data_IF_315662596532
#
_entry.id   IF_315662596532
#
_cell.length_a   1.000
_cell.length_b   1.000
_cell.length_c   1.000
_cell.angle_alpha   90.00
_cell.angle_beta   90.00
_cell.angle_gamma   90.00
#
_symmetry.space_group_name_H-M   'P 1'
#
loop_
_entity.id
_entity.type
_entity.pdbx_description
1 polymer ?
#
# COMPACT_ATOMS: atom_id res chain seq x y z
N UNK A 1 62.25 63.11 30.87
CA UNK A 1 62.83 62.06 30.05
C UNK A 1 61.59 61.01 29.37
N UNK A 2 61.17 61.07 28.36
CA UNK A 2 60.45 60.22 27.29
C UNK A 2 60.72 59.18 28.24
N UNK A 3 59.33 58.22 28.43
CA UNK A 3 59.25 56.84 27.76
C UNK A 3 57.48 56.52 27.10
N UNK A 4 56.90 55.97 26.32
CA UNK A 4 55.40 55.96 26.35
C UNK A 4 55.26 54.07 26.28
N UNK A 5 54.25 54.10 27.19
CA UNK A 5 53.41 52.99 27.01
C UNK A 5 52.14 53.10 27.56
N UNK A 6 50.96 52.60 27.02
CA UNK A 6 50.21 51.57 25.60
C UNK A 6 48.70 52.44 25.48
N UNK A 7 48.35 52.33 24.43
CA UNK A 7 46.95 51.98 23.93
C UNK A 7 46.22 51.08 24.39
N UNK A 8 45.24 51.18 24.88
CA UNK A 8 43.84 50.43 24.73
C UNK A 8 42.87 50.84 24.35
N UNK A 9 42.12 50.52 23.24
CA UNK A 9 40.97 50.93 23.14
C UNK A 9 39.96 50.07 23.40
N UNK A 10 38.80 50.32 24.48
CA UNK A 10 37.78 49.68 24.81
C UNK A 10 36.69 49.95 23.00
N UNK A 11 36.99 48.95 22.21
CA UNK A 11 35.26 49.02 21.37
C UNK A 11 34.40 48.85 21.97
N UNK A 12 33.15 49.21 22.15
CA UNK A 12 32.05 48.78 22.51
C UNK A 12 31.70 48.67 21.22
N UNK A 13 31.21 47.01 20.92
CA UNK A 13 30.51 46.10 19.73
C UNK A 13 29.38 46.08 20.92
N UNK A 14 27.97 46.97 20.39
CA UNK A 14 26.59 46.48 20.51
C UNK A 14 26.61 45.43 19.64
N UNK A 15 25.96 44.44 20.39
CA UNK A 15 25.87 42.74 19.70
C UNK A 15 24.13 43.37 19.29
N UNK A 16 24.39 43.52 18.01
CA UNK A 16 22.61 43.01 17.40
C UNK A 16 22.21 41.88 17.35
N UNK A 17 21.40 41.39 18.17
CA UNK A 17 20.61 40.08 18.82
C UNK A 17 19.34 40.35 17.60
N UNK A 18 20.20 39.50 16.49
CA UNK A 18 19.09 38.94 15.39
C UNK A 18 18.30 38.14 15.65
N UNK A 19 16.90 38.05 16.45
CA UNK A 19 15.73 37.41 16.44
C UNK A 19 15.57 36.36 14.95
N UNK A 20 16.71 35.28 15.01
CA UNK A 20 16.27 34.85 13.63
C UNK A 20 14.71 33.71 14.22
N UNK A 21 13.81 34.21 13.57
CA UNK A 21 12.28 33.63 13.50
C UNK A 21 12.58 32.46 12.73
N UNK A 22 12.47 31.31 13.11
CA UNK A 22 12.57 30.21 12.48
C UNK A 22 11.12 29.83 12.10
N UNK A 23 10.83 30.08 10.96
CA UNK A 23 9.76 29.57 10.60
C UNK A 23 9.52 28.06 10.71
N UNK A 24 9.68 27.25 11.29
CA UNK A 24 9.38 25.54 11.48
C UNK A 24 8.24 25.04 10.50
N UNK A 25 8.13 25.40 8.62
CA UNK A 25 7.77 24.82 7.87
C UNK A 25 7.83 23.36 8.64
N UNK A 26 6.04 22.74 9.03
CA UNK A 26 5.46 21.71 8.93
C UNK A 26 5.04 21.34 7.07
N UNK A 27 6.12 20.13 6.77
CA UNK A 27 5.96 20.06 5.87
C UNK A 27 4.35 19.03 5.66
N UNK A 28 3.28 20.05 4.70
CA UNK A 28 2.22 19.34 5.02
C UNK A 28 2.65 18.12 4.18
N UNK A 29 2.44 17.34 5.26
CA UNK A 29 2.33 15.68 5.05
C UNK A 29 1.17 15.57 3.81
N UNK A 30 1.42 15.43 2.29
CA UNK A 30 0.15 15.04 1.56
C UNK A 30 -0.05 14.23 1.92
N UNK A 31 -1.54 13.74 2.48
CA UNK A 31 -2.46 12.59 2.93
C UNK A 31 -2.39 11.85 2.18
N UNK A 32 -1.87 10.39 2.76
CA UNK A 32 -1.85 9.62 1.71
C UNK A 32 -3.86 8.84 1.36
N UNK A 33 -3.78 8.79 0.28
CA UNK A 33 -5.18 7.94 -0.18
C UNK A 33 -5.27 6.75 0.76
N UNK A 34 -5.81 6.43 1.82
CA UNK A 34 -6.14 5.82 2.48
C UNK A 34 -7.67 5.32 2.46
N UNK A 35 -7.79 3.62 2.83
CA UNK A 35 -8.81 2.98 2.41
C UNK A 35 -9.12 2.06 3.68
N UNK A 36 -9.19 2.66 4.64
CA UNK A 36 -9.05 2.14 5.96
C UNK A 36 -10.58 1.18 6.14
N UNK A 37 -10.70 -0.38 6.54
CA UNK A 37 -11.88 -1.34 6.29
C UNK A 37 -12.29 -0.25 7.84
N UNK A 38 -13.46 -0.55 7.85
CA UNK A 38 -14.48 -0.30 8.40
C UNK A 38 -16.26 -1.04 8.16
N UNK A 39 -16.76 -0.45 9.37
CA UNK A 39 -18.37 -1.38 9.11
C UNK A 39 -19.40 -1.50 7.65
N UNK A 40 -19.04 -0.37 6.76
CA UNK A 40 -19.05 -0.86 5.58
C UNK A 40 -18.60 -1.23 4.58
N UNK A 41 -17.26 -1.60 4.89
CA UNK A 41 -16.15 -2.35 4.24
C UNK A 41 -16.56 -3.41 3.16
N UNK A 42 -17.74 -4.11 3.52
CA UNK A 42 -18.07 -5.14 3.22
C UNK A 42 -18.98 -4.94 1.98
N UNK A 43 -19.31 -3.47 1.58
CA UNK A 43 -20.01 -3.48 0.53
C UNK A 43 -18.91 -3.17 -1.25
N UNK A 44 -17.93 -2.64 -0.53
CA UNK A 44 -17.06 -2.82 -2.27
C UNK A 44 -16.24 -3.70 -1.45
N UNK A 45 -15.68 -4.64 -0.49
CA UNK A 45 -14.53 -5.84 -1.09
C UNK A 45 -15.28 -7.00 -1.39
N UNK A 46 -15.08 -7.20 -2.32
CA UNK A 46 -15.50 -9.02 -2.50
C UNK A 46 -14.99 -10.15 -2.35
N UNK A 47 -15.24 -11.20 -2.04
CA UNK A 47 -14.95 -12.46 -2.03
C UNK A 47 -15.06 -13.18 -3.39
N UNK A 48 -13.75 -13.23 -4.18
CA UNK A 48 -13.91 -14.42 -5.49
C UNK A 48 -13.16 -15.58 -5.37
N UNK A 49 -13.39 -16.62 -6.21
CA UNK A 49 -12.81 -17.74 -6.21
C UNK A 49 -12.59 -18.47 -7.26
N UNK A 50 -11.56 -18.95 -7.68
CA UNK A 50 -11.52 -19.58 -8.99
C UNK A 50 -12.80 -20.87 -9.66
N UNK A 51 -13.87 -20.77 -8.52
CA UNK A 51 -14.93 -21.47 -9.09
C UNK A 51 -15.50 -21.00 -9.87
N UNK A 52 -15.51 -19.80 -10.18
CA UNK A 52 -16.31 -18.97 -11.31
C UNK A 52 -15.03 -19.29 -12.52
N UNK A 53 -14.62 -20.04 -12.71
CA UNK A 53 -13.28 -20.77 -14.00
C UNK A 53 -13.53 -22.16 -13.71
N UNK A 54 -14.01 -23.02 -12.81
CA UNK A 54 -14.53 -24.53 -12.14
C UNK A 54 -13.37 -25.03 -11.30
N UNK A 55 -12.72 -23.99 -10.69
CA UNK A 55 -11.62 -24.58 -9.74
C UNK A 55 -12.25 -25.15 -8.49
N UNK A 56 -11.88 -25.51 -7.98
CA UNK A 56 -12.43 -26.15 -6.13
C UNK A 56 -11.87 -24.93 -5.32
N UNK A 57 -10.86 -24.24 -5.06
CA UNK A 57 -10.62 -23.90 -4.05
C UNK A 57 -11.70 -22.90 -3.35
N UNK A 58 -11.91 -22.44 -1.62
CA UNK A 58 -12.95 -22.84 -1.06
C UNK A 58 -12.58 -21.78 0.10
N UNK A 59 -13.29 -20.49 0.59
CA UNK A 59 -13.29 -19.73 1.21
C UNK A 59 -14.16 -18.63 1.45
N UNK A 60 -13.63 -17.95 2.11
CA UNK A 60 -14.33 -16.18 2.76
C UNK A 60 -13.45 -15.27 3.16
N UNK A 61 -14.42 -14.02 2.63
CA UNK A 61 -13.93 -12.69 3.31
C UNK A 61 -14.85 -12.58 4.31
N UNK A 62 -14.30 -12.22 5.96
CA UNK A 62 -15.49 -11.66 6.80
C UNK A 62 -14.78 -10.22 7.57
N UNK A 63 -15.44 -8.99 7.54
CA UNK A 63 -14.88 -8.17 8.05
C UNK A 63 -14.96 -8.33 9.83
N UNK A 64 -13.64 -8.60 10.29
CA UNK A 64 -13.64 -8.67 11.70
C UNK A 64 -13.13 -7.45 12.33
N UNK A 65 -13.47 -7.40 14.04
CA UNK A 65 -12.87 -6.60 14.65
C UNK A 65 -11.72 -6.33 15.64
N UNK A 66 -10.99 -6.11 15.95
CA UNK A 66 -9.99 -6.33 17.22
C UNK A 66 -9.44 -4.80 18.06
N UNK A 67 -10.53 -4.68 19.31
CA UNK A 67 -10.41 -3.24 19.79
C UNK A 67 -11.40 -1.88 18.81
N UNK A 68 -10.54 -1.11 18.47
CA UNK A 68 -11.21 -0.21 17.25
C UNK A 68 -10.65 -0.54 15.89
N UNK A 69 -10.23 -1.65 16.02
CA UNK A 69 -9.48 -1.64 14.48
C UNK A 69 -9.99 -2.60 13.92
N UNK A 70 -10.54 -2.15 12.58
CA UNK A 70 -11.57 -3.40 12.13
C UNK A 70 -10.71 -3.65 10.98
N UNK A 71 -10.66 -5.17 10.32
CA UNK A 71 -9.66 -5.65 8.98
C UNK A 71 -11.03 -6.37 8.39
N UNK A 72 -10.52 -6.73 7.20
CA UNK A 72 -10.95 -8.32 6.37
C UNK A 72 -9.82 -9.31 6.69
N UNK A 73 -10.41 -10.43 7.28
CA UNK A 73 -10.05 -11.45 6.81
C UNK A 73 -9.96 -12.49 5.87
N UNK A 74 -9.26 -12.78 4.94
CA UNK A 74 -9.78 -13.88 3.74
C UNK A 74 -9.36 -15.49 4.41
N UNK A 75 -9.82 -15.97 4.27
CA UNK A 75 -9.57 -17.82 5.01
C UNK A 75 -10.53 -18.67 4.21
N UNK A 76 -9.29 -19.64 4.26
CA UNK A 76 -9.36 -21.02 2.88
C UNK A 76 -9.04 -21.57 2.45
N UNK A 77 -9.21 -22.65 2.00
CA UNK A 77 -8.35 -23.47 0.90
C UNK A 77 -8.20 -23.53 -0.53
N UNK A 78 -6.67 -22.95 -0.71
CA UNK A 78 -6.26 -22.88 -2.53
C UNK A 78 -6.10 -24.51 -2.85
N UNK A 79 -6.81 -24.46 -3.55
CA UNK A 79 -6.52 -25.85 -5.04
C UNK A 79 -6.10 -25.66 -6.32
N UNK A 80 -5.18 -26.46 -6.54
CA UNK A 80 -4.56 -25.81 -7.73
C UNK A 80 -5.66 -27.17 -8.72
N UNK A 81 -6.47 -28.11 -8.54
CA UNK A 81 -7.17 -28.63 -9.37
C UNK A 81 -8.02 -27.75 -9.93
N UNK A 82 -8.25 -28.43 -10.83
CA UNK A 82 -9.26 -28.01 -12.27
C UNK A 82 -8.62 -26.45 -13.33
N UNK A 83 -7.42 -26.70 -13.10
CA UNK A 83 -6.69 -25.42 -13.58
C UNK A 83 -6.77 -24.50 -12.67
N UNK A 84 -7.36 -24.49 -11.77
CA UNK A 84 -7.56 -23.18 -10.29
C UNK A 84 -6.40 -22.94 -9.82
N UNK A 85 -6.70 -22.38 -8.50
CA UNK A 85 -5.58 -22.07 -7.52
C UNK A 85 -5.64 -20.80 -6.90
N UNK A 86 -7.01 -20.31 -6.74
CA UNK A 86 -7.38 -19.59 -6.26
C UNK A 86 -8.81 -18.88 -5.49
N UNK A 87 -8.08 -17.74 -4.41
CA UNK A 87 -9.44 -17.28 -3.85
C UNK A 87 -8.39 -15.53 -3.09
N UNK A 88 -9.77 -14.54 -3.37
CA UNK A 88 -9.25 -12.82 -3.44
C UNK A 88 -10.20 -12.56 -2.58
N UNK A 89 -9.86 -11.15 -1.99
CA UNK A 89 -10.27 -10.22 -1.14
C UNK A 89 -10.05 -8.87 -2.77
N UNK A 90 -11.43 -8.77 -3.11
CA UNK A 90 -11.04 -7.83 -4.23
C UNK A 90 -12.28 -6.34 -4.09
N UNK A 91 -11.49 -5.46 -4.70
CA UNK A 91 -12.41 -4.25 -4.55
C UNK A 91 -12.53 -3.61 -5.97
N UNK A 92 -13.17 -3.13 -6.66
CA UNK A 92 -13.53 -2.31 -7.66
C UNK A 92 -13.31 -0.80 -7.43
N UNK A 93 -11.99 -0.08 -7.59
CA UNK A 93 -11.04 1.73 -7.67
C UNK A 93 -11.41 1.62 -8.74
N UNK A 94 -10.74 3.12 -8.55
CA UNK A 94 -10.63 4.17 -9.90
C UNK A 94 -9.80 5.16 -9.64
N UNK A 95 -8.58 5.19 -10.20
CA UNK A 95 -7.17 6.07 -9.60
C UNK A 95 -7.25 7.00 -11.42
N UNK A 96 -8.31 7.05 -11.82
CA UNK A 96 -7.97 8.10 -13.38
C UNK A 96 -7.94 9.72 -13.05
N UNK A 97 -8.01 10.05 -11.82
CA UNK A 97 -8.11 11.38 -11.25
C UNK A 97 -7.21 11.49 -9.92
N UNK A 98 -6.30 10.48 -9.43
CA UNK A 98 -5.63 10.01 -8.14
C UNK A 98 -4.09 10.91 -8.17
N UNK A 99 -4.08 12.07 -9.48
CA UNK A 99 -2.73 12.94 -9.36
C UNK A 99 -2.81 14.02 -8.15
N UNK A 100 -1.69 13.93 -7.34
CA UNK A 100 -1.77 15.27 -6.56
C UNK A 100 -0.55 16.20 -6.79
N UNK A 101 -1.07 17.20 -6.94
CA UNK A 101 0.64 18.54 -7.12
C UNK A 101 1.43 17.85 -8.08
N UNK A 102 1.13 17.29 -8.99
CA UNK A 102 1.67 17.07 -10.51
C UNK A 102 2.36 16.04 -10.02
N UNK A 103 2.53 15.16 -9.06
CA UNK A 103 2.82 13.85 -8.80
C UNK A 103 1.65 12.65 -8.77
N UNK A 104 2.21 11.20 -8.83
CA UNK A 104 1.18 10.31 -9.52
C UNK A 104 1.98 9.28 -8.39
N UNK A 105 1.01 8.70 -7.92
CA UNK A 105 0.71 7.33 -6.52
C UNK A 105 2.19 6.55 -7.50
N UNK A 106 2.79 6.34 -6.32
CA UNK A 106 4.22 5.41 -6.06
C UNK A 106 3.97 4.08 -5.66
N UNK A 107 2.45 3.19 -5.46
CA UNK A 107 3.12 2.52 -5.04
C UNK A 107 1.29 1.83 -3.57
N UNK A 108 1.26 0.94 -3.39
CA UNK A 108 0.77 0.95 -2.15
C UNK A 108 1.09 0.28 -1.20
N UNK A 109 0.74 0.52 0.19
CA UNK A 109 0.94 0.13 1.28
C UNK A 109 -0.12 -0.86 2.33
N UNK A 110 0.09 -2.07 2.75
CA UNK A 110 -0.40 -2.55 3.41
C UNK A 110 -0.06 -2.46 4.91
N UNK A 111 -1.36 -2.52 5.76
CA UNK A 111 -1.19 -3.26 7.25
C UNK A 111 -1.92 -4.54 7.21
N UNK A 112 -1.38 -5.82 7.77
CA UNK A 112 -1.05 -7.33 7.56
C UNK A 112 -0.96 -8.02 8.51
N UNK A 113 -1.29 -8.83 9.22
CA UNK A 113 -1.31 -9.98 9.74
C UNK A 113 -1.29 -11.60 8.95
N UNK A 114 -0.53 -12.44 9.10
CA UNK A 114 -1.56 -14.03 8.57
C UNK A 114 -0.58 -15.20 9.05
N UNK A 115 -0.82 -16.40 8.50
CA UNK A 115 -0.64 -17.39 8.91
C UNK A 115 1.02 -18.08 8.30
N UNK A 116 2.19 -17.06 7.76
CA UNK A 116 3.43 -16.80 7.27
C UNK A 116 3.45 -17.30 6.04
N UNK A 117 2.21 -17.47 4.89
CA UNK A 117 2.32 -17.59 3.41
C UNK A 117 2.66 -16.53 3.06
N UNK A 118 2.94 -16.55 1.32
CA UNK A 118 3.26 -15.52 0.28
C UNK A 118 1.57 -15.40 -0.40
N UNK A 119 1.20 -14.13 -0.27
CA UNK A 119 0.08 -13.45 -0.78
C UNK A 119 0.45 -12.87 -2.17
N UNK A 120 -0.42 -12.06 -2.83
CA UNK A 120 0.23 -11.41 -4.08
C UNK A 120 -0.71 -10.56 -3.95
N UNK A 121 -0.72 -9.21 -4.62
CA UNK A 121 -1.92 -8.18 -5.04
C UNK A 121 -1.87 -8.08 -6.60
N UNK A 122 -2.93 -8.66 -6.76
CA UNK A 122 -3.19 -8.69 -8.53
C UNK A 122 -4.11 -7.26 -9.05
N UNK A 123 -2.97 -6.54 -9.42
CA UNK A 123 -3.80 -5.11 -10.20
C UNK A 123 -4.19 -5.15 -11.61
N UNK A 124 -5.73 -4.83 -11.85
CA UNK A 124 -6.03 -4.42 -13.57
C UNK A 124 -6.38 -3.33 -13.92
N UNK A 125 -5.96 -2.56 -15.09
CA UNK A 125 -5.69 -1.85 -15.68
C UNK A 125 -7.10 -1.44 -16.36
N UNK A 126 -7.61 -0.50 -17.40
CA UNK A 126 -8.64 -0.35 -18.45
C UNK A 126 -8.17 -0.96 -19.62
N UNK A 127 -6.71 -1.23 -19.50
CA UNK A 127 -5.91 -1.70 -20.69
C UNK A 127 -6.08 -3.30 -19.88
N UNK A 128 -6.48 -3.89 -19.26
CA UNK A 128 -6.37 -5.47 -18.71
C UNK A 128 -7.46 -5.98 -19.36
N UNK A 129 -7.30 -6.50 -21.01
CA UNK A 129 -8.06 -7.23 -21.54
C UNK A 129 -8.97 -8.47 -21.12
N UNK A 130 -8.49 -9.46 -20.43
CA UNK A 130 -9.38 -10.27 -19.87
C UNK A 130 -8.95 -10.40 -18.34
N UNK A 131 -10.02 -11.54 -17.49
CA UNK A 131 -9.38 -11.47 -16.12
C UNK A 131 -8.07 -12.18 -15.60
N UNK A 132 -7.23 -12.46 -16.87
CA UNK A 132 -5.89 -13.27 -16.38
C UNK A 132 -4.86 -11.96 -16.80
N UNK A 133 -5.23 -10.80 -17.41
CA UNK A 133 -4.24 -10.30 -17.66
C UNK A 133 -4.21 -9.16 -15.92
N UNK A 134 -3.00 -8.86 -15.76
CA UNK A 134 -3.37 -8.22 -14.43
C UNK A 134 -1.53 -7.85 -14.02
N UNK A 135 -1.62 -6.79 -13.83
CA UNK A 135 -0.12 -6.57 -12.86
C UNK A 135 0.09 -7.42 -11.48
N UNK A 136 1.06 -7.82 -10.88
CA UNK A 136 1.45 -8.77 -9.93
C UNK A 136 2.50 -8.16 -8.94
N UNK A 137 2.36 -8.19 -7.73
CA UNK A 137 3.99 -8.73 -6.56
C UNK A 137 3.35 -9.64 -5.35
N UNK A 138 4.09 -10.25 -5.03
CA UNK A 138 4.21 -10.94 -3.85
C UNK A 138 4.81 -9.90 -2.72
N UNK A 139 3.88 -10.62 -1.77
CA UNK A 139 4.87 -10.32 -0.28
C UNK A 139 3.94 -11.42 0.89
N UNK A 140 5.02 -11.54 2.10
CA UNK A 140 4.87 -12.36 2.80
C UNK A 140 4.22 -12.11 3.99
N UNK A 141 3.78 -12.30 4.79
CA UNK A 141 3.16 -12.33 5.94
C UNK A 141 3.31 -13.17 6.86
N UNK A 142 3.51 -12.66 8.26
CA UNK A 142 3.66 -13.50 9.75
C UNK A 142 2.66 -13.11 10.74
N UNK A 143 2.49 -13.48 11.87
CA UNK A 143 1.73 -13.68 12.77
C UNK A 143 1.06 -11.99 13.59
N UNK A 144 2.15 -11.22 13.47
CA UNK A 144 2.29 -9.88 13.62
C UNK A 144 1.88 -8.82 12.54
N UNK A 145 1.10 -8.09 13.40
CA UNK A 145 0.63 -6.71 12.50
C UNK A 145 1.76 -6.19 11.62
N UNK A 146 1.94 -5.92 10.55
CA UNK A 146 2.97 -5.10 9.70
C UNK A 146 2.92 -4.65 8.74
N UNK A 147 3.58 -3.30 8.38
CA UNK A 147 3.38 -2.78 7.58
C UNK A 147 4.39 -3.04 6.19
N UNK A 148 4.05 -3.17 5.07
CA UNK A 148 4.26 -3.47 4.14
C UNK A 148 4.61 -2.33 2.71
N UNK A 149 5.38 -1.64 2.65
CA UNK A 149 5.18 -1.32 1.17
C UNK A 149 5.46 -1.92 -0.21
N UNK A 150 4.80 -1.67 -1.08
CA UNK A 150 4.65 -2.47 -2.39
C UNK A 150 4.96 -0.82 -3.62
N UNK A 151 6.35 -0.74 -3.97
CA UNK A 151 5.44 0.06 -5.08
C UNK A 151 5.27 -0.12 -6.23
N UNK A 152 4.90 0.20 -6.82
CA UNK A 152 4.29 0.06 -8.51
C UNK A 152 5.32 0.17 -9.23
N UNK A 153 6.27 0.51 -9.56
CA UNK A 153 7.23 0.46 -10.52
C UNK A 153 8.33 -1.14 -10.16
N UNK A 154 7.37 -2.16 -8.80
CA UNK A 154 7.92 -3.99 -8.87
C UNK A 154 7.11 -4.25 -9.41
N UNK A 155 6.09 -4.07 -9.79
CA UNK A 155 4.81 -4.72 -10.19
C UNK A 155 5.16 -5.55 -11.75
N UNK A 156 4.85 -7.25 -12.27
CA UNK A 156 5.01 -7.25 -13.17
C UNK A 156 3.58 -7.69 -14.18
N UNK A 157 3.14 -7.04 -15.21
CA UNK A 157 2.39 -7.48 -15.78
C UNK A 157 2.60 -9.14 -16.51
N UNK A 158 1.18 -9.64 -15.95
CA UNK A 158 1.43 -11.44 -16.34
C UNK A 158 1.95 -11.80 -17.48
N UNK A 159 1.57 -10.85 -18.37
CA UNK A 159 1.98 -11.05 -19.82
C UNK A 159 2.71 -10.70 -21.03
N UNK A 160 3.64 -9.42 -20.08
CA UNK A 160 4.96 -8.98 -20.28
C UNK A 160 5.71 -7.96 -19.33
N UNK A 161 6.58 -7.96 -19.01
CA UNK A 161 7.53 -7.70 -17.56
C UNK A 161 8.20 -6.41 -18.22
N UNK A 162 8.25 -5.99 -19.23
CA UNK A 162 8.70 -4.69 -19.92
C UNK A 162 7.31 -3.56 -19.13
N UNK A 163 6.19 -3.71 -19.47
CA UNK A 163 5.01 -3.07 -19.14
C UNK A 163 5.11 -2.26 -18.04
N UNK A 164 5.22 -1.19 -18.17
CA UNK A 164 5.29 -0.42 -16.16
C UNK A 164 3.72 -0.24 -16.10
N UNK A 165 3.30 -0.85 -14.70
CA UNK A 165 2.13 -0.28 -14.02
C UNK A 165 1.62 1.43 -14.41
N UNK A 166 0.23 1.83 -14.86
CA UNK A 166 0.24 2.88 -14.44
C UNK A 166 -0.63 3.18 -13.95
N UNK A 167 -0.56 3.99 -12.46
CA UNK A 167 -1.22 4.39 -11.46
C UNK A 167 -2.57 4.51 -12.42
N UNK A 168 -2.88 5.66 -12.88
CA UNK A 168 -4.38 6.45 -13.44
C UNK A 168 -5.09 5.39 -14.24
N UNK A 169 -4.15 4.34 -14.94
CA UNK A 169 -5.09 3.16 -15.34
C UNK A 169 -6.12 2.32 -14.56
N UNK A 170 -5.60 2.48 -13.09
CA UNK A 170 -6.03 1.39 -12.26
C UNK A 170 -7.64 1.02 -11.90
N UNK A 171 -8.33 0.01 -12.12
CA UNK A 171 -9.65 -0.26 -12.36
C UNK A 171 -10.40 -0.93 -10.86
N UNK A 172 -9.17 -1.76 -10.65
CA UNK A 172 -9.35 -3.22 -9.64
C UNK A 172 -8.04 -3.25 -8.86
N UNK A 173 -8.49 -3.36 -7.94
CA UNK A 173 -7.02 -4.68 -6.70
C UNK A 173 -7.62 -5.47 -6.10
N UNK A 174 -6.89 -6.94 -5.98
CA UNK A 174 -7.33 -7.55 -5.52
C UNK A 174 -5.93 -8.01 -4.65
N UNK A 175 -6.07 -8.69 -2.83
CA UNK A 175 -5.30 -9.07 -2.30
C UNK A 175 -5.40 -10.82 -2.77
N UNK A 176 -4.51 -11.39 -3.00
CA UNK A 176 -5.38 -12.79 -3.93
C UNK A 176 -4.24 -14.05 -3.12
N UNK A 177 -4.24 -14.81 -2.67
CA UNK A 177 -3.92 -16.44 -2.44
C UNK A 177 -4.36 -17.19 -3.28
N UNK A 178 -2.75 -17.46 -4.18
CA UNK A 178 -3.01 -18.00 -5.54
C UNK A 178 -1.46 -19.37 -5.93
N UNK A 179 -1.96 -19.78 -6.75
CA UNK A 179 -1.07 -20.60 -7.89
C UNK A 179 -0.15 -21.71 -7.12
N UNK A 180 -0.76 -22.32 -6.20
CA UNK A 180 -0.38 -23.38 -5.15
C UNK A 180 -1.63 -23.94 -4.24
N UNK A 181 -1.17 -24.98 -3.81
CA UNK A 181 -2.32 -25.58 -2.89
C UNK A 181 -1.49 -25.33 -1.30
N UNK A 182 -2.54 -24.65 -0.70
CA UNK A 182 -2.16 -24.04 0.52
C UNK A 182 -3.39 -23.16 1.74
N UNK A 183 -3.42 -23.57 2.44
CA UNK A 183 -4.78 -22.60 3.69
C UNK A 183 -4.36 -21.29 3.86
N UNK A 184 -4.95 -20.44 3.34
CA UNK A 184 -5.09 -18.94 3.16
C UNK A 184 -5.17 -18.51 5.11
N UNK A 185 -4.60 -17.98 5.63
CA UNK A 185 -5.54 -17.06 6.37
C UNK A 185 -4.50 -15.84 6.72
N UNK A 186 -5.10 -14.04 6.04
CA UNK A 186 -4.66 -13.26 5.88
C UNK A 186 -5.97 -12.25 6.39
N UNK A 187 -5.34 -11.26 7.61
CA UNK A 187 -6.37 -10.09 7.82
C UNK A 187 -5.27 -9.14 6.94
N UNK A 188 -6.34 -7.95 6.58
CA UNK A 188 -5.71 -6.54 6.56
C UNK A 188 -6.75 -5.38 7.36
N UNK A 189 -6.18 -4.89 7.82
CA UNK A 189 -6.60 -3.43 8.54
C UNK A 189 -6.66 -2.22 7.30
N UNK A 190 -5.63 -1.88 6.75
CA UNK A 190 -4.94 -0.84 6.22
C UNK A 190 -4.64 -0.97 4.58
N UNK A 191 -5.03 -0.18 3.97
CA UNK A 191 -4.82 -0.10 2.49
C UNK A 191 -4.45 1.26 2.07
N UNK A 192 -3.56 1.92 1.55
CA UNK A 192 -2.76 2.98 2.02
C UNK A 192 -2.23 3.04 -0.28
N UNK A 193 -2.59 4.53 -0.67
CA UNK A 193 -1.80 5.00 -2.00
C UNK A 193 -1.06 5.80 -1.27
N UNK A 194 0.39 5.34 -1.82
CA UNK A 194 1.31 6.88 -1.58
C UNK A 194 2.10 7.51 -2.74
N UNK A 195 2.06 8.73 -2.56
CA UNK A 195 2.92 9.65 -3.40
C UNK A 195 4.09 9.61 -4.12
#
# INVERSE_FOLDING_TARGET
>A
MLNKSFKSSKAFFFLSIIFMITINSKAIAVADLSFPFNADSGNYWQYVSDRVMGGVSDGQVNLEQDGEMFYARLTGNVSTANNGGFIQLRSRVSFANSEREGKNLKGVRLNVRGNGETYYIHIRTDESYSPSDYYAITFKTNSEWQMIDLPFNKFERRWSKETALDPKKIRSFGIVAYGRDHVSDISVSTLEFYY
#
